data_IF_876062396430
#
_entry.id   IF_876062396430
#
_cell.length_a   1.000
_cell.length_b   1.000
_cell.length_c   1.000
_cell.angle_alpha   90.00
_cell.angle_beta   90.00
_cell.angle_gamma   90.00
#
_symmetry.space_group_name_H-M   'P 1'
#
loop_
_entity.id
_entity.type
_entity.pdbx_description
1 polymer ?
#
# COMPACT_ATOMS: atom_id res chain seq x y z
N UNK A 1 -13.54 -2.46 -8.81
CA UNK A 1 -12.95 -1.34 -8.69
C UNK A 1 -11.82 -1.21 -9.34
N UNK A 2 -11.56 0.06 -9.90
CA UNK A 2 -10.24 0.68 -10.46
C UNK A 2 -9.57 1.05 -9.11
N UNK A 3 -7.93 0.75 -9.09
CA UNK A 3 -7.42 1.85 -7.86
C UNK A 3 -7.07 3.38 -8.53
N UNK A 4 -7.26 4.09 -7.56
CA UNK A 4 -7.47 5.69 -7.60
C UNK A 4 -5.85 6.03 -6.65
N UNK A 5 -5.58 6.93 -6.63
CA UNK A 5 -4.63 8.22 -6.17
C UNK A 5 -5.41 8.42 -4.98
N UNK A 6 -4.98 7.97 -3.68
CA UNK A 6 -5.00 8.30 -2.49
C UNK A 6 -5.25 6.98 -2.00
N UNK A 7 -5.78 5.90 -2.66
CA UNK A 7 -5.85 4.40 -2.39
C UNK A 7 -4.52 3.41 -1.47
N UNK A 8 -4.52 3.39 -0.39
CA UNK A 8 -3.48 2.94 0.19
C UNK A 8 -4.08 0.67 -0.20
N UNK A 9 -2.87 0.93 -0.64
CA UNK A 9 -2.55 -0.59 -0.60
C UNK A 9 -1.66 -1.41 -0.32
N UNK A 10 -1.82 -2.77 -0.09
CA UNK A 10 -0.94 -4.27 0.16
C UNK A 10 -0.94 -4.79 -1.70
N UNK A 11 0.92 -4.63 -1.30
CA UNK A 11 1.35 -4.95 -2.50
C UNK A 11 3.03 -5.16 -2.55
N UNK A 12 3.58 -6.60 -3.75
CA UNK A 12 4.48 -7.09 -3.60
C UNK A 12 5.53 -6.25 -4.43
N UNK A 13 6.39 -5.24 -3.35
CA UNK A 13 7.32 -4.77 -3.66
C UNK A 13 8.54 -5.57 -4.33
N UNK A 14 9.19 -4.81 -5.25
CA UNK A 14 10.84 -5.75 -6.28
C UNK A 14 11.49 -5.33 -4.99
N UNK A 15 11.75 -4.57 -4.20
CA UNK A 15 13.00 -4.38 -3.47
C UNK A 15 12.93 -4.80 -1.87
N UNK A 16 11.78 -5.55 -1.81
CA UNK A 16 11.67 -5.79 0.13
C UNK A 16 10.38 -7.21 -0.06
N UNK A 17 11.26 -8.17 0.99
CA UNK A 17 10.97 -9.22 0.85
C UNK A 17 9.22 -9.62 1.52
N UNK A 18 8.40 -9.85 1.13
CA UNK A 18 7.09 -9.94 1.91
C UNK A 18 6.03 -8.22 1.14
N UNK A 19 4.93 -8.53 1.75
CA UNK A 19 4.02 -7.65 1.56
C UNK A 19 4.33 -6.24 2.11
N UNK A 20 4.05 -4.92 1.54
CA UNK A 20 4.09 -3.99 1.60
C UNK A 20 2.70 -2.76 1.53
N UNK A 21 2.74 -2.24 2.66
CA UNK A 21 1.51 -1.45 2.81
C UNK A 21 1.49 0.35 3.06
N UNK A 22 1.30 0.76 1.32
CA UNK A 22 2.10 2.36 1.31
C UNK A 22 0.37 2.81 0.50
N UNK A 23 0.73 3.84 0.03
CA UNK A 23 -0.02 4.80 -0.31
C UNK A 23 -0.02 5.24 -1.93
N UNK A 24 -0.83 5.01 -3.12
CA UNK A 24 -0.81 5.30 -4.09
C UNK A 24 -0.33 6.86 -4.18
N UNK A 25 0.35 7.72 -4.83
CA UNK A 25 0.48 9.01 -5.06
C UNK A 25 0.73 9.58 -6.10
N UNK A 26 0.29 8.61 -7.22
CA UNK A 26 0.46 9.06 -8.75
C UNK A 26 0.02 7.65 -9.65
N UNK A 27 -0.41 7.56 -10.91
CA UNK A 27 -0.63 7.01 -11.73
C UNK A 27 -0.71 7.65 -13.38
N UNK A 28 0.22 6.56 -13.96
CA UNK A 28 0.70 6.53 -15.01
C UNK A 28 0.86 5.87 -16.03
N UNK A 29 0.49 6.01 -17.05
CA UNK A 29 0.40 4.94 -18.21
C UNK A 29 1.94 4.93 -19.01
N UNK A 30 2.73 4.08 -19.28
CA UNK A 30 3.84 3.58 -19.67
C UNK A 30 4.19 2.37 -20.66
N UNK A 31 4.45 2.55 -21.71
CA UNK A 31 3.86 1.79 -23.04
C UNK A 31 2.56 1.28 -22.90
N UNK A 32 1.43 1.54 -22.52
CA UNK A 32 -0.03 0.97 -22.71
C UNK A 32 -0.26 -0.02 -21.35
N UNK A 33 0.87 0.52 -20.29
CA UNK A 33 0.42 -0.50 -19.30
C UNK A 33 0.45 0.74 -17.96
N UNK A 34 -0.78 0.76 -17.30
CA UNK A 34 -1.19 1.41 -16.09
C UNK A 34 0.17 0.87 -14.87
N UNK A 35 0.43 2.06 -14.60
CA UNK A 35 1.55 1.82 -13.26
C UNK A 35 1.29 2.96 -12.34
N UNK A 36 1.50 2.35 -10.97
CA UNK A 36 1.34 3.07 -10.18
C UNK A 36 2.39 3.79 -9.21
N UNK A 37 2.90 5.41 -8.88
CA UNK A 37 3.85 5.67 -7.76
C UNK A 37 3.27 5.15 -6.26
N UNK A 38 3.98 4.91 -5.47
CA UNK A 38 3.34 4.47 -4.22
C UNK A 38 4.21 4.52 -3.26
N UNK A 39 3.88 5.29 -1.88
CA UNK A 39 4.62 5.71 -0.74
C UNK A 39 4.15 5.42 0.04
N UNK A 40 4.84 4.99 1.26
CA UNK A 40 4.67 5.36 2.45
C UNK A 40 4.47 6.58 3.43
N UNK A 41 3.03 6.80 3.98
CA UNK A 41 2.60 7.90 4.31
C UNK A 41 3.54 8.95 5.39
N UNK A 42 4.50 8.03 6.23
CA UNK A 42 5.24 8.88 6.79
C UNK A 42 6.59 8.80 5.97
N UNK A 43 6.98 8.67 5.23
CA UNK A 43 7.98 8.10 4.48
C UNK A 43 8.77 10.15 4.13
N UNK A 44 10.01 10.11 3.53
CA UNK A 44 10.04 11.48 2.96
C UNK A 44 9.98 11.76 1.22
N UNK A 45 10.48 10.42 0.55
CA UNK A 45 10.56 9.88 -0.69
C UNK A 45 9.39 8.92 -1.29
N UNK A 46 9.15 8.75 -2.21
CA UNK A 46 8.38 7.72 -2.57
C UNK A 46 9.22 6.25 -2.74
N UNK A 47 8.28 5.30 -3.05
CA UNK A 47 8.93 3.81 -3.25
C UNK A 47 10.02 3.63 -4.44
N UNK A 48 10.83 2.92 -4.78
CA UNK A 48 11.51 3.15 -5.78
C UNK A 48 11.54 2.87 -7.08
N UNK A 49 10.70 2.41 -7.11
CA UNK A 49 9.85 1.53 -8.62
C UNK A 49 8.30 1.61 -8.86
N UNK A 50 8.28 1.75 -10.16
CA UNK A 50 7.12 1.78 -10.24
C UNK A 50 6.32 0.53 -9.97
N UNK A 51 5.15 0.13 -9.35
CA UNK A 51 3.87 -0.87 -9.35
C UNK A 51 2.99 -0.95 -10.25
N UNK A 52 3.20 -2.35 -10.83
CA UNK A 52 2.29 -3.28 -11.95
C UNK A 52 0.92 -3.13 -10.92
N UNK A 53 -0.51 -2.72 -11.77
CA UNK A 53 -1.53 -3.89 -11.04
C UNK A 53 -1.39 -5.27 -10.60
N UNK A 54 -0.68 -6.11 -11.41
CA UNK A 54 -0.08 -7.81 -10.98
C UNK A 54 0.38 -7.54 -9.61
N UNK A 55 1.03 -6.86 -9.12
CA UNK A 55 2.06 -6.67 -7.90
C UNK A 55 1.12 -6.27 -6.83
N UNK A 56 0.08 -5.69 -7.36
CA UNK A 56 -1.22 -4.94 -5.87
C UNK A 56 -2.15 -6.41 -5.78
N UNK A 57 -2.47 -6.61 -4.61
CA UNK A 57 -2.58 -7.98 -4.31
C UNK A 57 -4.26 -6.95 -3.21
N UNK A 58 -4.36 -6.33 -2.67
CA UNK A 58 -5.58 -5.49 -1.53
C UNK A 58 -5.77 -4.21 -1.68
N UNK A 59 -6.74 -3.87 -1.84
CA UNK A 59 -6.90 -2.20 -1.34
C UNK A 59 -7.54 -2.15 0.24
N UNK A 60 -7.22 -1.52 0.95
CA UNK A 60 -7.35 -1.05 2.27
C UNK A 60 -8.84 -0.38 2.37
N UNK A 61 -9.52 -0.54 3.19
CA UNK A 61 -11.20 -0.39 3.26
C UNK A 61 -11.39 1.38 3.63
N UNK A 62 -11.63 1.77 3.33
CA UNK A 62 -12.07 3.51 3.16
C UNK A 62 -13.48 3.27 3.23
N UNK A 63 -13.84 4.46 4.44
CA UNK A 63 -15.24 5.40 4.83
C UNK A 63 -15.00 6.31 4.68
N UNK A 64 -15.27 7.55 4.03
CA UNK A 64 -16.13 9.05 3.92
C UNK A 64 -14.28 9.35 3.17
N UNK A 65 -13.61 8.72 2.55
CA UNK A 65 -12.16 9.09 2.16
C UNK A 65 -11.50 8.79 3.06
N UNK A 66 -11.64 8.07 4.22
CA UNK A 66 -10.41 7.49 5.56
C UNK A 66 -10.78 6.64 5.86
N UNK A 67 -8.93 5.64 5.89
CA UNK A 67 -9.30 4.24 6.16
C UNK A 67 -9.82 4.14 7.74
N UNK A 68 -10.25 2.99 7.33
CA UNK A 68 -10.51 2.44 8.43
C UNK A 68 -9.61 1.73 9.35
N UNK A 69 -9.44 2.18 10.58
CA UNK A 69 -8.26 1.66 11.40
C UNK A 69 -9.22 1.50 12.24
N UNK A 70 -8.44 0.47 13.09
CA UNK A 70 -8.61 -0.34 14.23
C UNK A 70 -7.25 0.15 15.56
N UNK A 71 -7.29 0.92 16.24
CA UNK A 71 -6.29 1.60 16.86
C UNK A 71 -5.72 0.31 17.89
N UNK A 72 -4.51 0.15 18.27
CA UNK A 72 -3.75 -1.11 19.42
C UNK A 72 -4.00 -2.68 18.84
N UNK A 73 -4.93 -2.90 17.90
CA UNK A 73 -4.57 -3.88 17.33
C UNK A 73 -3.37 -4.52 17.43
N UNK A 74 -2.37 -4.28 17.39
CA UNK A 74 -1.20 -4.91 16.61
C UNK A 74 -0.80 -5.64 18.22
N UNK A 75 -0.93 -4.73 19.60
CA UNK A 75 -0.51 -5.28 20.92
C UNK A 75 -0.71 -6.61 21.30
N UNK A 76 -2.16 -7.29 20.76
CA UNK A 76 -2.27 -8.34 20.58
C UNK A 76 -1.67 -9.83 20.07
N UNK A 77 -0.64 -9.48 18.98
CA UNK A 77 0.04 -10.04 18.53
C UNK A 77 1.41 -9.89 19.08
N UNK A 78 1.93 -8.92 19.41
CA UNK A 78 3.16 -8.64 20.14
C UNK A 78 3.04 -9.73 21.26
N UNK A 79 2.14 -9.48 22.12
CA UNK A 79 1.86 -9.88 23.37
C UNK A 79 2.16 -11.30 22.50
N UNK A 80 1.22 -12.24 22.27
CA UNK A 80 1.35 -13.56 21.79
C UNK A 80 2.94 -14.06 21.30
N UNK A 81 3.39 -13.07 20.39
CA UNK A 81 5.32 -13.41 20.26
C UNK A 81 6.17 -13.18 21.31
N UNK A 82 5.49 -12.58 22.12
CA UNK A 82 6.32 -12.20 23.33
C UNK A 82 6.22 -13.40 24.76
N UNK A 83 4.91 -14.77 24.24
CA UNK A 83 4.87 -15.73 25.28
C UNK A 83 5.81 -16.73 24.78
#
# INVERSE_FOLDING_TARGET
DDIKVGDIVVYNAAWHEGPVIHRVINIAEINGSTVFEIKGDNNDVSDPYWVTKSQIKSRVLTFDGQPIIIPKIGYISIWIRGL
#
